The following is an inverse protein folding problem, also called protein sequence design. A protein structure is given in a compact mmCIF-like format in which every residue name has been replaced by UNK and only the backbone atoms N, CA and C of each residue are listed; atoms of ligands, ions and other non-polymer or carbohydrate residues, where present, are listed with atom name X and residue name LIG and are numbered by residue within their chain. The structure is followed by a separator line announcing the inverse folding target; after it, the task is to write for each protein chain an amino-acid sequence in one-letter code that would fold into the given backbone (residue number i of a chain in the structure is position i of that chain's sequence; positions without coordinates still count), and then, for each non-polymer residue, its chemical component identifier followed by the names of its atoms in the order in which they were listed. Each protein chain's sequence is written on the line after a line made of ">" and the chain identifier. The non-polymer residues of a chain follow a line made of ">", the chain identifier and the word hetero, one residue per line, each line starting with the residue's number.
data_IF_844380267384
#
_entry.id   IF_844380267384
#
_cell.length_a   1.000
_cell.length_b   1.000
_cell.length_c   1.000
_cell.angle_alpha   90.00
_cell.angle_beta   90.00
_cell.angle_gamma   90.00
#
_symmetry.space_group_name_H-M   'P 1'
#
loop_
_entity.id
_entity.type
_entity.pdbx_description
1 polymer ?
#
# COMPACT_ATOMS: atom_id res chain seq x y z
N UNK A 1 -2.98 -25.41 23.43
CA UNK A 1 -3.95 -24.17 23.16
C UNK A 1 -3.61 -23.60 21.62
N UNK A 2 -4.51 -23.99 20.61
CA UNK A 2 -3.94 -23.07 19.58
C UNK A 2 -4.21 -21.64 19.48
N UNK A 3 -3.59 -20.77 18.34
CA UNK A 3 -3.50 -19.48 18.67
C UNK A 3 -4.84 -19.01 17.91
N UNK A 4 -5.42 -18.19 18.23
CA UNK A 4 -6.88 -17.76 17.64
C UNK A 4 -6.50 -16.34 16.42
N UNK A 5 -6.49 -16.78 15.23
CA UNK A 5 -6.06 -15.80 14.22
C UNK A 5 -7.43 -14.82 14.04
N UNK A 6 -8.48 -15.14 14.02
CA UNK A 6 -9.69 -14.48 14.02
C UNK A 6 -9.70 -13.25 14.62
N UNK A 7 -9.34 -13.46 16.41
CA UNK A 7 -9.57 -12.64 17.37
C UNK A 7 -8.23 -11.53 17.29
N UNK A 8 -7.19 -12.05 16.80
CA UNK A 8 -6.13 -11.40 16.17
C UNK A 8 -6.07 -10.09 15.24
N UNK A 9 -7.05 -10.62 14.21
CA UNK A 9 -7.27 -10.22 13.02
C UNK A 9 -7.74 -9.01 13.86
N UNK A 10 -8.93 -9.25 14.17
CA UNK A 10 -10.16 -8.23 15.17
C UNK A 10 -10.00 -7.19 15.83
N UNK A 11 -9.00 -7.38 16.83
CA UNK A 11 -7.96 -6.83 17.87
C UNK A 11 -7.10 -5.70 16.85
N UNK A 12 -6.57 -6.12 16.00
CA UNK A 12 -5.78 -5.05 15.25
C UNK A 12 -6.25 -4.38 13.92
N UNK A 13 -7.86 -5.12 13.67
CA UNK A 13 -8.09 -4.17 12.62
C UNK A 13 -9.00 -2.65 13.60
N UNK A 14 -9.88 -3.16 14.88
CA UNK A 14 -9.95 -2.11 15.73
C UNK A 14 -8.94 -1.48 16.08
N UNK A 15 -8.00 -1.73 16.40
CA UNK A 15 -6.88 -0.52 17.07
C UNK A 15 -6.38 0.09 15.80
N UNK A 16 -6.26 -0.29 14.22
CA UNK A 16 -5.78 0.25 13.13
C UNK A 16 -7.31 1.14 12.92
N UNK A 17 -8.48 1.03 12.65
CA UNK A 17 -9.68 1.91 12.73
C UNK A 17 -9.56 3.25 13.89
N UNK A 18 -8.99 2.66 15.16
CA UNK A 18 -9.06 4.02 16.10
C UNK A 18 -8.24 5.08 15.58
N UNK A 19 -6.56 4.23 15.18
CA UNK A 19 -5.52 5.66 14.78
C UNK A 19 -6.05 5.88 13.66
N UNK A 20 -6.81 5.41 12.39
CA UNK A 20 -7.29 5.94 11.34
C UNK A 20 -8.34 7.02 11.37
N UNK A 21 -9.21 7.17 12.45
CA UNK A 21 -10.20 7.99 12.82
C UNK A 21 -9.36 9.44 13.21
N UNK A 22 -8.00 9.17 14.26
CA UNK A 22 -7.44 10.19 14.74
C UNK A 22 -6.33 10.64 13.57
N UNK A 23 -6.42 10.19 12.40
CA UNK A 23 -5.98 10.82 11.32
C UNK A 23 -6.46 11.90 10.56
N UNK A 24 -7.82 11.36 10.49
CA UNK A 24 -9.34 12.35 9.92
C UNK A 24 -9.37 13.25 10.63
N UNK A 25 -9.46 13.39 11.89
CA UNK A 25 -9.08 14.43 12.87
C UNK A 25 -8.00 14.99 12.81
N UNK A 26 -6.74 14.96 12.89
CA UNK A 26 -5.96 15.69 12.44
C UNK A 26 -5.57 16.38 10.97
N UNK A 27 -5.97 15.67 10.42
CA UNK A 27 -6.13 16.13 8.78
C UNK A 27 -7.39 17.30 8.62
N UNK A 28 -8.00 17.34 9.66
CA UNK A 28 -9.52 18.03 9.36
C UNK A 28 -10.37 17.25 8.42
N UNK A 29 -10.49 16.25 7.89
CA UNK A 29 -11.28 15.70 6.96
C UNK A 29 -12.51 15.13 7.93
N UNK A 30 -13.61 15.80 7.61
CA UNK A 30 -14.68 16.45 8.35
C UNK A 30 -15.57 16.02 6.89
N UNK A 31 -17.05 15.31 7.52
CA UNK A 31 -18.32 14.97 6.12
C UNK A 31 -17.85 16.06 4.63
N UNK A 32 -17.47 15.62 3.54
CA UNK A 32 -17.30 16.37 2.74
C UNK A 32 -16.53 17.44 2.41
N UNK A 33 -15.22 17.88 3.13
CA UNK A 33 -14.50 19.00 3.34
C UNK A 33 -13.16 18.35 3.87
N UNK A 34 -12.04 18.35 3.10
CA UNK A 34 -10.41 17.92 3.31
C UNK A 34 -10.10 19.22 3.15
N UNK A 35 -8.70 19.86 3.65
CA UNK A 35 -8.34 20.42 4.15
C UNK A 35 -7.05 20.65 2.44
N UNK A 36 -7.24 21.20 1.94
CA UNK A 36 -6.38 21.57 0.90
C UNK A 36 -4.80 21.76 1.45
N UNK A 37 -4.24 22.63 1.98
CA UNK A 37 -3.53 22.92 2.22
C UNK A 37 -2.76 22.54 3.70
N UNK A 38 -1.93 22.28 4.40
CA UNK A 38 -1.47 21.93 6.08
C UNK A 38 0.04 22.32 6.20
N UNK A 39 -0.26 23.08 7.62
CA UNK A 39 1.41 23.54 7.63
C UNK A 39 2.50 22.39 7.90
N UNK A 40 3.54 22.46 7.53
CA UNK A 40 4.44 21.66 7.20
C UNK A 40 4.88 20.47 8.36
N UNK A 41 4.90 21.09 9.54
CA UNK A 41 4.89 20.44 10.64
C UNK A 41 3.67 19.50 10.96
N UNK A 42 2.26 19.88 10.55
CA UNK A 42 1.19 18.56 11.08
C UNK A 42 1.29 17.92 10.19
N UNK A 43 1.49 17.94 8.85
CA UNK A 43 1.94 17.17 7.76
C UNK A 43 2.91 15.70 7.96
N UNK A 44 4.14 16.52 8.37
CA UNK A 44 5.00 15.02 8.80
C UNK A 44 4.71 14.54 10.21
N UNK A 45 4.19 15.10 11.11
CA UNK A 45 3.08 14.43 12.75
C UNK A 45 2.33 13.33 11.55
N UNK A 46 0.96 14.05 10.97
CA UNK A 46 0.32 12.95 10.24
C UNK A 46 1.15 11.69 9.49
N UNK A 47 1.78 11.86 8.42
CA UNK A 47 2.98 10.83 8.26
C UNK A 47 3.53 10.03 8.76
N UNK A 48 4.33 10.59 10.21
CA UNK A 48 4.70 9.69 10.86
C UNK A 48 4.08 8.87 11.81
N UNK A 49 2.58 8.72 11.38
CA UNK A 49 1.83 8.15 12.11
C UNK A 49 0.40 6.97 10.82
N UNK A 50 0.71 7.98 9.52
CA UNK A 50 0.36 7.18 8.29
C UNK A 50 1.17 5.78 8.03
N UNK A 51 2.42 6.25 8.14
CA UNK A 51 3.17 5.36 7.17
C UNK A 51 3.30 3.77 8.36
N UNK A 52 3.54 3.74 9.27
CA UNK A 52 3.26 2.66 10.17
C UNK A 52 2.05 2.43 10.03
N UNK A 53 0.73 2.73 10.07
CA UNK A 53 -0.55 2.39 9.64
C UNK A 53 -0.85 1.22 8.23
N UNK A 54 -0.18 2.43 7.22
CA UNK A 54 -0.69 1.35 5.88
C UNK A 54 0.40 0.26 6.15
N UNK A 55 1.76 0.07 6.50
CA UNK A 55 2.58 -0.86 6.92
C UNK A 55 1.80 -2.34 7.90
N UNK A 56 1.23 -1.31 8.54
CA UNK A 56 1.02 -2.61 9.43
C UNK A 56 -0.71 -3.04 8.74
N UNK A 57 -1.30 -2.22 8.21
CA UNK A 57 -2.85 -3.05 7.69
C UNK A 57 -2.21 -3.72 6.34
N UNK A 58 -1.17 -3.60 5.38
CA UNK A 58 -0.91 -4.33 4.46
C UNK A 58 -0.71 -5.49 5.17
N UNK A 59 0.00 -6.37 6.41
CA UNK A 59 0.07 -7.04 7.19
C UNK A 59 -1.08 -7.59 7.97
N UNK A 60 -2.13 -7.13 8.26
CA UNK A 60 -3.13 -7.38 8.40
C UNK A 60 -3.88 -8.12 7.76
N UNK A 61 -3.94 -7.64 6.31
CA UNK A 61 -4.33 -8.31 5.18
C UNK A 61 -3.75 -9.59 4.48
N UNK A 62 -2.58 -9.94 4.69
CA UNK A 62 -1.98 -10.84 4.84
C UNK A 62 -2.38 -12.08 5.57
N UNK A 63 -2.25 -11.69 6.94
CA UNK A 63 -2.84 -12.40 8.75
C UNK A 63 -4.12 -13.03 7.54
N UNK A 64 -5.02 -12.44 7.42
CA UNK A 64 -6.49 -12.50 7.21
C UNK A 64 -6.45 -13.28 5.58
N UNK A 65 -5.20 -12.68 4.91
CA UNK A 65 -5.48 -13.78 3.49
C UNK A 65 -4.62 -15.16 3.49
N UNK A 66 -4.19 -15.19 4.73
CA UNK A 66 -3.35 -16.87 5.11
C UNK A 66 -4.03 -17.62 6.00
N UNK A 67 -4.73 -16.53 6.87
CA UNK A 67 -5.32 -17.62 8.13
C UNK A 67 -7.08 -18.03 8.36
N UNK A 68 -7.55 -16.72 7.59
CA UNK A 68 -9.44 -16.99 7.42
C UNK A 68 -9.56 -17.97 6.42
N UNK A 69 -10.61 -18.39 6.88
CA UNK A 69 -11.30 -19.26 5.86
C UNK A 69 -11.66 -18.10 4.33
N UNK A 70 -11.61 -18.38 3.48
CA UNK A 70 -11.75 -17.47 2.22
C UNK A 70 -12.70 -18.06 1.13
N UNK A 71 -13.83 -18.09 1.03
CA UNK A 71 -14.55 -18.88 -0.76
C UNK A 71 -14.12 -17.91 -1.77
N UNK A 72 -12.76 -18.44 -2.05
CA UNK A 72 -11.65 -17.73 -3.14
C UNK A 72 -11.98 -18.53 -4.17
N UNK A 73 -12.93 -17.92 -5.17
CA UNK A 73 -13.20 -18.76 -6.45
C UNK A 73 -12.18 -17.90 -7.36
N UNK A 74 -11.32 -18.86 -7.76
CA UNK A 74 -10.43 -18.64 -8.36
C UNK A 74 -11.47 -18.60 -10.05
N UNK A 75 -11.80 -17.08 -10.58
CA UNK A 75 -11.73 -17.24 -11.83
C UNK A 75 -11.08 -17.21 -12.71
N UNK A 76 -11.75 -17.80 -13.92
CA UNK A 76 -10.84 -18.09 -14.96
C UNK A 76 -9.84 -17.48 -15.85
N UNK A 77 -8.51 -17.79 -15.39
CA UNK A 77 -7.09 -17.28 -16.32
C UNK A 77 -7.70 -16.33 -17.65
N UNK A 78 -7.65 -15.43 -17.43
CA UNK A 78 -8.22 -14.48 -18.61
C UNK A 78 -6.88 -14.81 -19.38
N UNK A 79 -6.91 -15.40 -20.26
CA UNK A 79 -5.77 -15.60 -21.72
C UNK A 79 -5.24 -14.21 -22.07
N UNK A 80 -4.13 -13.77 -21.32
CA UNK A 80 -3.36 -12.77 -21.90
C UNK A 80 -3.12 -13.26 -23.22
N UNK A 81 -3.55 -12.81 -24.32
CA UNK A 81 -3.66 -13.05 -25.51
C UNK A 81 -4.81 -12.14 -27.04
N UNK A 82 -5.55 -11.80 -25.71
CA UNK A 82 -7.28 -11.33 -26.59
C UNK A 82 -7.23 -9.83 -26.28
N UNK A 83 -6.55 -8.82 -26.52
CA UNK A 83 -6.49 -7.49 -27.04
C UNK A 83 -7.50 -7.62 -27.70
N UNK A 84 -9.08 -7.08 -27.57
CA UNK A 84 -10.02 -6.55 -27.90
C UNK A 84 -9.48 -4.89 -28.42
N UNK A 85 -8.87 -5.21 -29.53
CA UNK A 85 -8.62 -4.11 -30.73
C UNK A 85 -9.37 -3.34 -31.04
N UNK A 86 -10.79 -2.82 -30.22
CA UNK A 86 -11.26 -1.75 -30.99
C UNK A 86 -12.16 -1.10 -29.95
N UNK A 87 -11.46 0.17 -28.99
CA UNK A 87 -12.00 1.37 -28.16
C UNK A 87 -11.18 2.44 -28.87
N UNK A 88 -11.39 3.38 -29.94
CA UNK A 88 -11.22 4.52 -30.25
C UNK A 88 -11.61 5.37 -29.22
N UNK A 89 -10.39 6.57 -28.75
CA UNK A 89 -11.30 7.30 -27.94
C UNK A 89 -11.60 8.18 -28.57
N UNK A 90 -12.68 8.98 -29.01
CA UNK A 90 -13.38 9.98 -30.54
C UNK A 90 -13.05 11.01 -29.29
N UNK A 91 -12.24 11.79 -29.88
CA UNK A 91 -12.37 13.23 -29.25
C UNK A 91 -13.83 14.41 -28.71
N UNK A 92 -13.19 14.98 -27.49
CA UNK A 92 -14.29 16.06 -27.18
C UNK A 92 -14.04 16.96 -27.61
N UNK A 93 -16.01 17.91 -27.81
CA UNK A 93 -15.59 18.98 -27.58
C UNK A 93 -15.60 20.07 -26.39
N UNK A 94 -14.86 21.17 -26.59
CA UNK A 94 -15.22 22.19 -25.37
C UNK A 94 -16.41 22.62 -25.33
N UNK A 95 -17.02 22.93 -24.25
CA UNK A 95 -17.76 24.23 -24.12
C UNK A 95 -17.67 24.78 -23.03
N UNK A 96 -17.78 25.86 -22.92
CA UNK A 96 -17.43 27.02 -22.00
C UNK A 96 -19.37 27.54 -21.18
N UNK A 97 -19.15 27.11 -19.74
CA UNK A 97 -20.29 28.23 -19.69
C UNK A 97 -20.02 28.37 -17.89
N UNK A 98 -20.15 29.74 -17.77
CA UNK A 98 -19.88 30.39 -16.44
C UNK A 98 -20.91 29.68 -15.28
N UNK A 99 -20.16 28.89 -14.32
CA UNK A 99 -20.93 27.97 -13.15
C UNK A 99 -20.74 29.00 -11.98
N UNK A 100 -21.79 29.57 -11.34
CA UNK A 100 -22.32 30.22 -10.13
C UNK A 100 -21.93 29.02 -8.63
N UNK A 101 -21.51 29.93 -8.13
CA UNK A 101 -20.93 28.74 -6.63
C UNK A 101 -21.28 28.17 -5.41
N UNK A 102 -23.16 28.18 -5.81
CA UNK A 102 -24.40 27.77 -4.80
C UNK A 102 -25.27 26.94 -4.81
N UNK A 103 -25.18 25.85 -5.93
CA UNK A 103 -25.57 24.77 -6.41
C UNK A 103 -25.43 23.46 -5.47
N UNK A 104 -26.31 22.52 -4.82
CA UNK A 104 -26.01 21.72 -4.26
C UNK A 104 -25.66 20.31 -5.30
N UNK A 105 -24.77 19.67 -4.73
CA UNK A 105 -23.97 18.90 -5.89
C UNK A 105 -24.84 18.11 -6.25
N UNK A 106 -24.87 17.70 -7.77
CA UNK A 106 -25.51 16.97 -8.34
C UNK A 106 -25.53 15.69 -8.69
N UNK A 107 -26.11 14.86 -8.76
CA UNK A 107 -25.91 13.26 -8.81
C UNK A 107 -24.18 12.78 -9.42
N UNK A 108 -24.19 13.53 -10.40
CA UNK A 108 -23.16 13.29 -11.34
C UNK A 108 -21.67 13.50 -10.47
N UNK A 109 -21.77 14.71 -9.82
CA UNK A 109 -21.00 15.06 -9.03
C UNK A 109 -20.63 13.89 -7.51
N UNK A 110 -21.49 13.58 -7.20
CA UNK A 110 -21.25 12.34 -6.32
C UNK A 110 -21.00 11.61 -7.02
N UNK A 111 -21.40 10.76 -8.25
CA UNK A 111 -20.75 9.61 -8.98
C UNK A 111 -19.09 10.06 -9.10
N UNK A 112 -18.48 11.30 -9.40
CA UNK A 112 -17.63 11.72 -9.88
C UNK A 112 -16.29 11.66 -8.21
N UNK A 113 -17.15 11.75 -6.99
CA UNK A 113 -16.65 11.54 -5.99
C UNK A 113 -16.72 10.16 -5.40
N UNK A 114 -17.21 9.20 -6.08
CA UNK A 114 -17.45 7.48 -6.40
C UNK A 114 -16.35 7.34 -7.26
N UNK A 115 -16.34 7.72 -8.85
CA UNK A 115 -15.52 7.19 -9.38
C UNK A 115 -13.88 7.52 -8.97
N UNK A 116 -13.11 8.32 -8.30
CA UNK A 116 -11.99 9.06 -8.14
C UNK A 116 -11.78 8.30 -6.48
N UNK A 117 -12.68 6.88 -6.11
CA UNK A 117 -12.42 6.19 -5.08
C UNK A 117 -11.01 5.57 -5.06
N UNK A 118 -9.79 6.43 -3.86
CA UNK A 118 -8.48 5.93 -3.93
C UNK A 118 -8.34 5.08 -3.35
N UNK A 119 -7.30 3.83 -4.30
CA UNK A 119 -7.35 2.45 -4.27
C UNK A 119 -5.84 2.09 -2.93
N UNK A 120 -6.01 1.19 -1.96
CA UNK A 120 -4.95 0.85 -1.29
C UNK A 120 -3.96 0.20 -1.66
N UNK A 121 -2.56 0.17 -1.57
CA UNK A 121 -1.55 -0.44 -2.52
C UNK A 121 -1.47 -1.55 -1.41
N UNK A 122 -1.76 -2.92 -2.38
CA UNK A 122 -1.80 -3.98 -0.89
C UNK A 122 -0.27 -4.48 -0.90
N UNK A 123 0.29 -4.17 -2.24
CA UNK A 123 2.02 -4.41 -1.41
C UNK A 123 2.83 -3.00 -0.66
N UNK A 124 3.93 -3.63 0.09
CA UNK A 124 5.13 -2.39 0.32
C UNK A 124 5.66 -2.45 -0.89
N UNK A 125 5.88 -0.65 -0.83
CA UNK A 125 7.05 -0.16 -1.78
C UNK A 125 8.23 -0.86 -1.00
N UNK A 126 8.46 -1.14 -2.16
CA UNK A 126 9.90 -1.33 -2.24
C UNK A 126 10.87 -0.30 -1.66
N UNK A 127 12.35 -0.87 -1.02
CA UNK A 127 13.09 0.10 -0.62
C UNK A 127 13.96 0.47 -1.41
N UNK A 128 13.80 1.99 -1.78
CA UNK A 128 14.88 2.53 -2.58
C UNK A 128 16.31 2.63 -2.25
N UNK A 129 17.43 1.52 -2.77
CA UNK A 129 18.08 1.25 -1.89
C UNK A 129 18.83 2.83 -3.12
N UNK A 130 19.27 4.17 -2.50
CA UNK A 130 19.87 4.39 -3.16
C UNK A 130 21.05 4.55 -3.82
N UNK A 131 21.72 4.58 -5.16
CA UNK A 131 23.23 3.85 -5.92
C UNK A 131 24.69 4.51 -5.15
N UNK A 132 24.48 5.12 -4.17
CA UNK A 132 25.41 5.48 -3.28
C UNK A 132 26.59 4.41 -2.52
N UNK A 133 25.75 3.34 -2.67
CA UNK A 133 26.58 2.10 -1.68
C UNK A 133 28.02 1.64 -3.22
N UNK A 134 28.61 2.30 -4.39
CA UNK A 134 29.04 2.05 -5.41
C UNK A 134 29.68 3.38 -5.74
N UNK A 135 29.87 4.12 -4.73
CA UNK A 135 31.51 5.40 -4.87
C UNK A 135 32.95 5.32 -3.92
N UNK A 136 33.37 4.11 -4.25
CA UNK A 136 35.04 4.16 -3.94
C UNK A 136 35.57 4.98 -3.96
N UNK A 137 35.65 6.49 -3.82
CA UNK A 137 36.60 7.30 -3.78
C UNK A 137 36.36 8.14 -2.79
N UNK A 138 36.72 8.32 -1.49
CA UNK A 138 37.43 9.31 -0.78
C UNK A 138 35.95 10.13 -0.63
N UNK A 139 35.99 10.08 1.01
CA UNK A 139 35.72 11.42 1.95
C UNK A 139 35.88 10.76 3.12
N UNK A 140 36.63 11.24 4.04
CA UNK A 140 37.19 11.54 4.91
C UNK A 140 35.65 12.18 5.89
N UNK A 141 34.82 12.03 6.67
CA UNK A 141 34.16 12.35 7.21
C UNK A 141 33.78 11.85 8.75
N UNK A 142 33.55 11.91 10.04
CA UNK A 142 33.21 12.15 11.40
C UNK A 142 31.70 12.44 11.41
N UNK A 143 30.98 11.24 11.54
CA UNK A 143 29.64 11.83 12.32
C UNK A 143 28.44 11.83 11.59
N UNK A 144 27.64 10.95 11.84
CA UNK A 144 26.13 11.28 11.34
C UNK A 144 24.94 10.69 10.72
N UNK A 145 25.20 9.32 10.30
CA UNK A 145 24.45 8.64 9.66
C UNK A 145 23.17 7.75 9.97
N UNK A 146 22.28 9.58 10.74
CA UNK A 146 20.96 8.53 11.27
C UNK A 146 20.17 7.56 10.33
N UNK A 147 20.05 6.50 9.31
CA UNK A 147 19.68 5.59 8.97
C UNK A 147 17.81 5.86 8.97
N UNK A 148 17.54 7.29 8.19
CA UNK A 148 16.63 7.38 7.66
C UNK A 148 16.08 7.07 6.67
N UNK A 149 14.90 5.79 6.53
CA UNK A 149 14.93 5.15 5.37
C UNK A 149 14.78 5.88 4.89
N UNK A 150 14.98 6.03 3.69
CA UNK A 150 14.90 7.06 2.49
C UNK A 150 13.79 6.50 1.40
N UNK A 151 12.64 6.66 1.44
CA UNK A 151 11.29 6.59 0.83
C UNK A 151 11.10 7.79 -0.62
N UNK A 152 11.18 8.99 0.18
CA UNK A 152 10.92 10.25 -0.30
C UNK A 152 11.59 11.20 -1.18
N UNK A 153 12.77 10.57 -2.10
CA UNK A 153 13.37 11.24 -2.74
C UNK A 153 12.72 11.73 -3.99
N UNK A 154 11.68 11.96 -4.17
CA UNK A 154 10.36 12.68 -5.01
C UNK A 154 9.90 14.21 -4.63
N UNK A 155 10.15 14.11 -3.07
CA UNK A 155 9.55 15.67 -3.39
C UNK A 155 11.01 15.76 -2.07
N UNK A 156 11.14 16.88 -2.84
CA UNK A 156 12.78 17.62 -2.86
C UNK A 156 12.97 17.49 -0.99
N UNK A 157 13.51 16.73 -0.08
CA UNK A 157 13.30 16.91 1.45
C UNK A 157 13.70 18.55 1.76
N UNK A 158 12.60 19.32 2.00
CA UNK A 158 12.75 20.74 2.76
C UNK A 158 13.89 20.38 3.47
N UNK A 159 15.25 21.59 3.36
CA UNK A 159 16.50 21.62 3.61
C UNK A 159 16.03 21.99 5.28
N UNK A 160 17.21 21.46 6.53
CA UNK A 160 16.90 21.64 8.00
C UNK A 160 16.35 23.18 8.25
N UNK A 161 16.38 23.89 7.08
CA UNK A 161 15.84 25.60 7.48
C UNK A 161 14.13 25.43 6.75
N UNK A 162 13.32 24.89 6.37
CA UNK A 162 12.51 24.71 6.05
C UNK A 162 11.65 25.47 6.98
N UNK A 163 10.37 25.82 6.98
CA UNK A 163 9.55 26.58 8.19
C UNK A 163 8.22 25.69 8.22
N UNK A 164 8.69 25.66 9.36
CA UNK A 164 7.45 24.64 9.97
C UNK A 164 6.18 24.66 9.49
N UNK A 165 5.56 25.75 9.72
CA UNK A 165 4.46 26.48 9.20
C UNK A 165 3.79 26.81 7.85
N UNK A 166 5.06 26.66 7.12
CA UNK A 166 4.97 26.62 5.75
C UNK A 166 3.56 25.60 5.08
N UNK A 167 2.84 26.21 4.42
CA UNK A 167 1.82 25.37 3.93
C UNK A 167 1.92 24.56 2.69
N UNK A 168 1.39 23.34 2.99
CA UNK A 168 1.81 22.35 1.97
C UNK A 168 0.89 21.94 2.03
N UNK A 169 0.48 21.28 0.05
CA UNK A 169 -0.48 20.51 -0.27
C UNK A 169 -0.77 18.86 0.58
N UNK A 170 -2.08 19.05 0.75
CA UNK A 170 -2.66 18.18 1.95
C UNK A 170 -3.51 16.95 1.24
N UNK A 171 -4.21 17.40 -0.01
CA UNK A 171 -4.94 16.44 -1.03
C UNK A 171 -4.32 14.80 -1.16
N UNK A 172 -3.12 15.24 -1.09
CA UNK A 172 -2.28 13.77 -1.61
C UNK A 172 -2.58 12.97 -0.41
N UNK A 173 -2.08 12.90 1.17
CA UNK A 173 -2.60 12.22 2.47
C UNK A 173 -3.37 12.04 2.86
N UNK A 174 -4.69 13.12 2.68
CA UNK A 174 -5.90 13.00 2.59
C UNK A 174 -6.25 11.44 1.66
N UNK A 175 -6.24 11.25 0.15
CA UNK A 175 -6.44 10.67 -0.71
C UNK A 175 -5.91 8.77 -0.12
N UNK A 176 -4.69 8.98 1.12
CA UNK A 176 -3.77 7.99 1.40
C UNK A 176 -4.56 7.80 2.53
N UNK A 177 -5.01 8.33 3.78
CA UNK A 177 -6.02 8.86 4.87
C UNK A 177 -7.34 7.53 4.32
N UNK A 178 -7.80 8.06 3.20
CA UNK A 178 -9.16 7.75 2.58
C UNK A 178 -9.47 6.09 2.25
N UNK A 179 -8.09 6.02 1.78
CA UNK A 179 -8.10 4.67 0.81
C UNK A 179 -7.69 3.67 1.78
N UNK A 180 -6.56 4.03 3.17
CA UNK A 180 -6.68 3.05 4.23
C UNK A 180 -7.86 2.85 5.04
N UNK A 181 -8.90 3.28 5.21
CA UNK A 181 -9.90 3.48 5.82
C UNK A 181 -10.77 2.62 5.38
N UNK A 182 -10.97 2.87 3.58
CA UNK A 182 -11.63 1.93 2.62
C UNK A 182 -11.04 0.70 2.40
N UNK A 183 -9.86 0.40 2.76
CA UNK A 183 -9.20 -1.10 2.71
C UNK A 183 -9.70 -2.12 4.02
N UNK A 184 -9.42 -1.20 5.40
CA UNK A 184 -10.08 -1.88 6.50
C UNK A 184 -11.38 -2.50 6.42
N UNK A 185 -12.06 -1.14 5.85
CA UNK A 185 -13.36 -1.56 6.04
C UNK A 185 -13.92 -2.90 5.17
N UNK A 186 -13.38 -2.54 3.80
CA UNK A 186 -13.08 -4.13 2.84
C UNK A 186 -12.05 -4.75 3.01
N UNK A 187 -11.76 -5.21 4.49
CA UNK A 187 -10.78 -6.17 4.58
C UNK A 187 -10.78 -7.49 3.93
N UNK A 188 -11.68 -8.32 3.61
CA UNK A 188 -12.19 -9.68 3.14
C UNK A 188 -11.80 -9.04 1.63
N UNK A 189 -12.16 -8.42 0.98
CA UNK A 189 -12.28 -7.78 -0.37
C UNK A 189 -10.64 -7.86 -0.30
N UNK A 190 -9.94 -6.71 0.42
CA UNK A 190 -8.31 -6.91 -0.05
C UNK A 190 -7.80 -8.27 0.51
N UNK A 191 -8.23 -9.22 1.22
CA UNK A 191 -7.26 -10.40 1.71
C UNK A 191 -7.73 -11.44 0.56
N UNK A 192 -8.97 -11.59 -0.09
CA UNK A 192 -9.31 -12.24 -1.34
C UNK A 192 -8.70 -11.73 -2.52
N UNK A 193 -8.03 -10.79 -2.41
CA UNK A 193 -7.35 -9.82 -4.05
C UNK A 193 -5.85 -10.32 -3.55
N UNK A 194 -5.54 -10.22 -2.22
CA UNK A 194 -3.94 -10.90 -1.80
C UNK A 194 -4.31 -12.65 -2.31
N UNK A 195 -5.19 -13.23 -1.87
CA UNK A 195 -4.86 -14.95 -2.07
C UNK A 195 -5.06 -15.62 -3.17
N UNK A 196 -6.12 -14.06 -4.28
CA UNK A 196 -5.65 -14.43 -5.71
C UNK A 196 -4.50 -14.43 -6.32
N UNK A 197 -3.59 -13.14 -5.59
CA UNK A 197 -2.22 -13.12 -6.41
C UNK A 197 -1.47 -14.37 -5.52
N UNK A 198 -1.13 -14.60 -4.54
CA UNK A 198 -1.24 -15.55 -4.08
C UNK A 198 -0.77 -16.91 -4.44
N UNK A 199 -1.93 -17.44 -4.92
CA UNK A 199 -2.05 -18.69 -6.02
C UNK A 199 -1.26 -18.38 -6.96
N UNK A 200 -1.55 -17.18 -7.79
CA UNK A 200 -1.08 -17.34 -9.40
C UNK A 200 0.77 -17.16 -9.13
N UNK A 201 1.50 -16.63 -7.76
CA UNK A 201 2.24 -16.84 -7.80
C UNK A 201 2.66 -18.63 -7.27
N UNK A 202 2.51 -19.07 -6.57
CA UNK A 202 2.31 -20.11 -6.37
C UNK A 202 2.65 -20.87 -7.82
N UNK A 203 1.46 -20.94 -8.74
CA UNK A 203 1.29 -21.57 -9.94
C UNK A 203 2.56 -21.21 -11.07
N UNK A 204 3.04 -19.57 -10.77
CA UNK A 204 4.40 -19.44 -11.27
C UNK A 204 5.43 -20.61 -10.92
N UNK A 205 5.69 -20.26 -9.76
CA UNK A 205 7.11 -20.81 -9.12
C UNK A 205 6.83 -22.58 -9.38
N UNK A 206 5.42 -23.16 -9.51
CA UNK A 206 5.54 -24.70 -9.93
C UNK A 206 5.79 -24.76 -11.19
N UNK A 207 5.37 -23.86 -12.32
CA UNK A 207 6.18 -23.95 -13.61
C UNK A 207 7.46 -23.43 -13.73
N UNK A 208 8.37 -22.83 -12.79
CA UNK A 208 9.54 -22.47 -13.19
C UNK A 208 10.31 -24.09 -12.41
N UNK A 209 9.70 -24.71 -11.37
CA UNK A 209 10.22 -25.94 -10.78
C UNK A 209 9.98 -27.24 -11.84
N UNK A 210 8.80 -26.97 -12.60
CA UNK A 210 8.74 -28.30 -13.59
C UNK A 210 9.40 -28.41 -14.55
N UNK A 211 9.73 -26.31 -14.96
CA UNK A 211 10.76 -26.47 -16.30
C UNK A 211 12.00 -27.01 -16.08
N UNK A 212 12.59 -26.52 -14.61
CA UNK A 212 14.03 -26.80 -14.21
C UNK A 212 14.57 -28.03 -14.38
N UNK A 213 13.05 -29.24 -13.61
CA UNK A 213 13.18 -30.15 -13.70
C UNK A 213 12.72 -31.12 -14.61
N UNK A 214 13.07 -30.40 -16.19
CA UNK A 214 12.94 -31.18 -17.09
C UNK A 214 11.50 -32.08 -17.35
N UNK A 215 10.40 -31.94 -16.75
CA UNK A 215 8.74 -32.47 -16.67
C UNK A 215 8.28 -32.15 -17.80
N UNK A 216 8.55 -30.89 -18.12
CA UNK A 216 7.22 -30.08 -19.29
C UNK A 216 7.87 -30.41 -20.61
N UNK A 217 7.35 -31.83 -21.28
CA UNK A 217 8.13 -31.74 -22.40
C UNK A 217 7.12 -31.22 -23.41
N UNK A 218 7.41 -30.19 -23.95
CA UNK A 218 6.71 -29.62 -25.43
C UNK A 218 5.98 -27.79 -25.61
N UNK A 219 6.56 -27.43 -24.05
CA UNK A 219 6.80 -25.56 -24.50
C UNK A 219 7.86 -25.27 -25.28
N UNK A 220 7.71 -24.25 -25.92
CA UNK A 220 8.33 -23.47 -26.40
C UNK A 220 9.71 -22.86 -25.37
N UNK A 221 11.02 -22.81 -25.58
CA UNK A 221 11.95 -22.07 -24.77
C UNK A 221 11.56 -20.66 -24.46
N UNK A 222 10.73 -20.01 -25.30
CA UNK A 222 10.06 -18.57 -24.94
C UNK A 222 8.89 -18.58 -24.38
N UNK A 223 8.01 -19.83 -23.65
CA UNK A 223 7.14 -19.87 -22.84
C UNK A 223 7.54 -19.88 -21.19
N UNK A 224 8.81 -20.79 -21.30
CA UNK A 224 9.72 -20.91 -20.16
C UNK A 224 10.31 -19.08 -19.23
N UNK A 225 10.70 -17.84 -20.69
CA UNK A 225 10.78 -17.45 -20.46
C UNK A 225 9.91 -16.15 -20.13
N UNK A 226 9.14 -16.35 -19.30
CA UNK A 226 8.06 -15.42 -18.74
C UNK A 226 8.94 -15.09 -17.38
N UNK A 227 9.15 -13.57 -17.32
CA UNK A 227 10.07 -13.26 -16.26
C UNK A 227 9.40 -13.93 -15.03
N UNK A 228 10.43 -14.20 -14.00
CA UNK A 228 10.08 -14.99 -12.66
C UNK A 228 9.59 -13.84 -12.04
N UNK A 229 8.10 -14.01 -11.19
CA UNK A 229 7.72 -13.05 -10.16
C UNK A 229 8.53 -12.24 -9.68
N UNK A 230 8.32 -10.87 -9.98
CA UNK A 230 9.54 -9.74 -9.49
C UNK A 230 9.34 -9.64 -8.03
N UNK A 231 8.03 -10.17 -7.39
CA UNK A 231 7.94 -10.12 -6.28
C UNK A 231 7.40 -11.62 -5.81
N UNK A 232 8.33 -11.66 -4.60
CA UNK A 232 8.20 -13.18 -3.77
C UNK A 232 7.02 -13.29 -2.75
N UNK A 233 7.06 -12.16 -1.65
CA UNK A 233 6.45 -11.55 -0.54
C UNK A 233 5.69 -10.55 -0.91
N UNK A 234 4.38 -10.09 -0.39
CA UNK A 234 3.90 -8.78 -0.57
C UNK A 234 4.63 -7.95 0.53
N UNK A 235 5.45 -8.07 1.36
CA UNK A 235 6.23 -7.42 1.92
C UNK A 235 7.33 -6.92 1.82
N UNK A 236 7.80 -6.13 1.86
CA UNK A 236 9.34 -5.42 1.56
C UNK A 236 10.65 -6.25 2.74
N UNK A 237 11.59 -6.71 1.95
CA UNK A 237 12.73 -7.51 2.74
C UNK A 237 13.14 -6.19 3.63
N UNK A 238 13.21 -6.78 5.39
CA UNK A 238 13.39 -6.32 6.35
C UNK A 238 12.23 -5.83 6.87
N UNK A 239 12.62 -5.04 8.24
CA UNK A 239 11.65 -4.29 8.93
C UNK A 239 11.06 -3.46 7.92
N UNK A 240 9.69 -3.13 8.49
CA UNK A 240 9.15 -2.48 8.14
C UNK A 240 9.38 -0.76 9.03
N UNK A 241 9.12 0.35 7.97
CA UNK A 241 9.34 1.81 8.40
C UNK A 241 8.48 2.06 9.67
N UNK A 242 8.93 2.47 10.68
CA UNK A 242 8.56 2.88 12.42
C UNK A 242 8.36 1.51 12.66
N UNK A 243 9.01 0.48 12.66
CA UNK A 243 9.00 -0.65 13.47
C UNK A 243 10.10 -0.54 14.56
N UNK A 244 9.88 -0.68 15.45
CA UNK A 244 10.69 -0.91 17.08
C UNK A 244 10.68 -1.65 17.79
N UNK A 245 11.57 -2.40 18.36
CA UNK A 245 11.70 -3.40 18.84
C UNK A 245 10.93 -3.01 20.45
N UNK A 246 10.94 -2.30 20.84
CA UNK A 246 10.39 -1.83 22.23
C UNK A 246 9.40 -0.21 21.70
N UNK A 247 7.72 -0.87 21.35
CA UNK A 247 7.29 0.11 21.54
C UNK A 247 6.97 1.21 22.04
N UNK A 248 6.48 2.43 21.64
CA UNK A 248 6.41 3.67 22.49
C UNK A 248 5.22 4.25 22.62
N UNK A 249 4.36 3.89 20.76
CA UNK A 249 3.34 4.66 20.79
C UNK A 249 2.22 2.80 20.24
N UNK A 250 1.19 3.94 20.16
CA UNK A 250 0.15 2.26 19.50
C UNK A 250 0.31 1.76 18.61
N UNK A 251 0.58 2.84 17.66
CA UNK A 251 0.97 2.80 16.45
C UNK A 251 2.47 2.01 15.65
N UNK A 252 3.05 2.03 16.76
CA UNK A 252 4.48 0.95 16.42
C UNK A 252 3.91 -0.40 17.66
N UNK A 253 2.91 0.05 18.06
CA UNK A 253 2.81 -1.63 18.77
C UNK A 253 2.00 -2.78 17.90
N UNK A 254 0.85 -1.67 17.41
CA UNK A 254 0.03 -2.50 16.66
C UNK A 254 1.13 -3.05 15.20
N UNK A 255 1.78 -2.12 14.61
CA UNK A 255 2.75 -2.42 13.62
C UNK A 255 3.59 -3.78 13.95
N UNK A 256 4.37 -3.75 15.20
CA UNK A 256 5.25 -4.58 15.58
C UNK A 256 4.38 -6.23 15.74
N UNK A 257 2.98 -6.01 16.29
CA UNK A 257 2.13 -7.35 16.61
C UNK A 257 1.99 -7.73 14.88
N UNK A 258 1.38 -6.65 14.05
CA UNK A 258 0.58 -7.27 12.92
C UNK A 258 2.27 -8.04 12.06
N UNK A 259 3.10 -6.96 12.02
CA UNK A 259 4.72 -7.71 11.39
C UNK A 259 4.88 -9.02 11.65
N UNK A 260 5.25 -9.11 13.39
CA UNK A 260 5.42 -10.59 13.50
C UNK A 260 4.62 -11.70 13.31
N UNK A 261 2.73 -11.67 13.37
CA UNK A 261 2.26 -12.08 13.18
C UNK A 261 1.71 -12.31 11.55
N UNK A 262 1.75 -11.80 10.84
CA UNK A 262 1.74 -11.96 9.26
C UNK A 262 3.22 -12.43 8.79
N UNK A 263 4.36 -12.44 9.18
CA UNK A 263 5.34 -13.36 8.80
C UNK A 263 5.01 -14.61 9.19
N UNK A 264 4.76 -14.65 10.71
CA UNK A 264 3.85 -16.50 10.79
C UNK A 264 2.71 -16.82 10.17
N UNK A 265 1.54 -16.15 9.66
CA UNK A 265 0.66 -16.84 8.94
C UNK A 265 1.31 -16.62 7.40
N UNK A 266 2.26 -15.95 6.46
CA UNK A 266 2.56 -16.06 5.77
C UNK A 266 3.54 -17.56 5.36
N UNK A 267 5.01 -18.06 6.69
CA UNK A 267 5.42 -18.71 6.46
C UNK A 267 4.81 -20.34 6.82
N UNK A 268 3.63 -19.94 7.37
CA UNK A 268 3.08 -21.45 7.84
C UNK A 268 1.76 -21.64 7.33
N UNK A 269 1.72 -21.08 5.56
CA UNK A 269 0.45 -21.44 4.58
C UNK A 269 0.98 -22.00 3.79
#
# INVERSE_FOLDING_TARGET
>A
MEFDWTRAVERNLDDLLRIVARLFFMAGIRTGRSLVFLPRALRSRILSVLRPAEFAARRLIVMAACKLERDVTLGPERNAGQSDANAQPETAPEDGTDREPDAEPTDAELLDLYRDRPSFQLFDPWKRYAPFLFDVTGLDGPFGHVFLEYDDAEEGWPGPDADPDELVDARGISRRIRALALALDDLDGQAARLARWKARLERAIERIRAADAGEIAGLSPDAVRRPAPWRFRPFRPGLPPGWRRRPRTEIEEVLKECHVLALDAWNTS
#
